data_IF_350296478223
#
_entry.id   IF_350296478223
#
_cell.length_a   1.000
_cell.length_b   1.000
_cell.length_c   1.000
_cell.angle_alpha   90.00
_cell.angle_beta   90.00
_cell.angle_gamma   90.00
#
_symmetry.space_group_name_H-M   'P 1'
#
loop_
_entity.id
_entity.type
_entity.pdbx_description
1 polymer ?
#
# COMPACT_ATOMS: atom_id res chain seq x y z
N UNK A 1 -9.93 13.43 79.16
CA UNK A 1 -8.97 13.86 78.77
C UNK A 1 -8.44 12.05 78.01
N UNK A 2 -8.55 11.62 76.82
CA UNK A 2 -7.83 10.57 76.23
C UNK A 2 -8.65 9.25 76.40
N UNK A 3 -9.30 8.34 75.81
CA UNK A 3 -8.30 7.94 74.45
C UNK A 3 -8.12 6.04 74.65
N UNK A 4 -8.07 5.68 73.40
CA UNK A 4 -8.41 5.51 72.47
C UNK A 4 -8.90 3.72 71.84
N UNK A 5 -9.72 3.79 71.21
CA UNK A 5 -9.61 3.02 69.76
C UNK A 5 -10.78 2.84 69.36
N UNK A 6 -10.83 2.65 67.86
CA UNK A 6 -12.17 1.31 67.30
C UNK A 6 -11.91 0.05 66.56
N UNK A 7 -12.30 -1.10 66.86
CA UNK A 7 -11.78 -2.14 65.78
C UNK A 7 -12.91 -2.01 64.30
N UNK A 8 -12.26 -2.86 63.50
CA UNK A 8 -12.97 -3.39 62.19
C UNK A 8 -14.37 -3.94 62.61
N UNK A 9 -15.03 -3.63 61.34
CA UNK A 9 -16.24 -4.48 61.31
C UNK A 9 -16.22 -5.29 59.96
N UNK A 10 -16.22 -6.74 59.65
CA UNK A 10 -16.14 -6.82 58.31
C UNK A 10 -18.07 -7.38 57.93
N UNK A 11 -18.39 -7.37 56.77
CA UNK A 11 -19.47 -7.97 56.11
C UNK A 11 -18.70 -9.00 54.96
N UNK A 12 -19.79 -9.16 54.28
CA UNK A 12 -20.04 -10.70 53.58
C UNK A 12 -20.02 -10.54 52.54
N UNK A 13 -19.75 -11.47 51.24
CA UNK A 13 -19.69 -11.29 49.50
C UNK A 13 -21.07 -11.76 49.55
N UNK A 14 -20.54 -10.98 47.95
CA UNK A 14 -21.51 -10.80 46.80
C UNK A 14 -20.78 -11.61 45.64
N UNK A 15 -21.31 -12.21 44.43
CA UNK A 15 -21.14 -12.63 43.01
C UNK A 15 -21.75 -11.59 42.33
N UNK A 16 -20.88 -11.51 40.88
CA UNK A 16 -20.96 -11.39 39.94
C UNK A 16 -20.20 -10.10 39.51
N UNK A 17 -19.38 -10.42 37.53
CA UNK A 17 -18.99 -9.56 37.09
C UNK A 17 -18.00 -8.36 36.93
N UNK A 18 -16.71 -8.54 36.69
CA UNK A 18 -16.33 -8.09 35.86
C UNK A 18 -15.21 -8.78 34.90
N UNK A 19 -15.24 -9.59 33.46
CA UNK A 19 -14.23 -9.97 32.96
C UNK A 19 -13.46 -8.90 32.03
N UNK A 20 -12.73 -8.35 33.11
CA UNK A 20 -11.62 -7.35 31.96
C UNK A 20 -10.07 -7.41 32.93
N UNK A 21 -9.15 -7.39 32.01
CA UNK A 21 -8.86 -6.98 30.38
C UNK A 21 -7.53 -7.94 30.16
N UNK A 22 -7.98 -8.89 29.27
CA UNK A 22 -6.44 -9.57 28.60
C UNK A 22 -5.89 -8.51 27.79
N UNK A 23 -5.46 -7.14 28.22
CA UNK A 23 -4.73 -6.68 27.42
C UNK A 23 -3.43 -6.78 27.02
N UNK A 24 -3.76 -7.31 25.42
CA UNK A 24 -3.46 -7.09 23.70
C UNK A 24 -2.89 -6.08 23.67
N UNK A 25 -1.42 -5.50 24.04
CA UNK A 25 -0.99 -4.40 23.00
C UNK A 25 -1.46 -4.70 21.67
N UNK A 26 -2.19 -4.30 20.99
CA UNK A 26 -2.48 -3.95 19.40
C UNK A 26 -1.64 -2.91 19.26
N UNK A 27 -0.32 -3.02 18.42
CA UNK A 27 0.49 -2.01 18.27
C UNK A 27 -0.54 -1.95 16.96
N UNK A 28 -1.06 -0.16 17.23
CA UNK A 28 -1.43 0.18 16.42
C UNK A 28 -1.02 0.58 14.99
N UNK A 29 -1.50 0.37 14.18
CA UNK A 29 -0.95 0.09 12.70
C UNK A 29 -0.55 1.51 12.39
N UNK A 30 1.19 1.29 12.05
CA UNK A 30 1.59 3.41 11.77
C UNK A 30 1.13 3.65 10.42
N UNK A 31 0.58 4.96 10.27
CA UNK A 31 -0.61 5.37 9.13
C UNK A 31 0.09 5.54 8.10
N UNK A 32 1.35 5.26 8.04
CA UNK A 32 2.20 5.30 6.55
C UNK A 32 3.27 4.60 7.20
N UNK A 33 3.03 3.30 5.84
CA UNK A 33 4.18 2.40 6.20
C UNK A 33 4.27 1.10 5.20
N UNK A 34 5.00 1.09 4.09
CA UNK A 34 4.94 0.26 2.88
C UNK A 34 4.63 -0.99 2.93
N UNK A 35 3.44 -1.74 2.68
CA UNK A 35 3.18 -2.96 2.60
C UNK A 35 3.60 -3.65 0.88
N UNK A 36 4.26 -4.82 0.73
CA UNK A 36 4.26 -5.44 -0.28
C UNK A 36 4.65 -7.24 -0.35
N UNK A 37 4.63 -7.35 -1.26
CA UNK A 37 4.99 -9.17 -1.28
C UNK A 37 6.74 -8.65 -1.99
N UNK A 38 7.50 -9.24 -1.26
CA UNK A 38 9.07 -8.92 -1.44
C UNK A 38 9.88 -10.06 -1.24
N UNK A 39 10.92 -9.88 -1.80
CA UNK A 39 12.34 -10.93 -1.42
C UNK A 39 13.29 -10.12 -1.18
N UNK A 40 14.69 -11.01 -0.56
CA UNK A 40 16.03 -10.54 -0.42
C UNK A 40 16.19 -9.22 -1.57
N UNK A 41 15.92 -9.62 -2.79
CA UNK A 41 16.78 -8.71 -3.82
C UNK A 41 15.42 -7.84 -4.94
N UNK A 42 14.17 -8.20 -4.62
CA UNK A 42 12.84 -7.86 -5.71
C UNK A 42 11.32 -7.12 -5.06
N UNK A 43 10.86 -6.46 -5.28
CA UNK A 43 9.88 -5.95 -4.79
C UNK A 43 8.54 -6.18 -5.70
N UNK A 44 7.14 -6.55 -5.21
CA UNK A 44 5.96 -7.20 -6.65
C UNK A 44 4.82 -5.44 -6.18
N UNK A 45 4.71 -4.95 -7.54
CA UNK A 45 3.89 -3.89 -7.27
C UNK A 45 2.46 -3.95 -8.58
N UNK A 46 1.34 -3.41 -8.54
CA UNK A 46 0.12 -3.58 -9.32
C UNK A 46 -0.15 -2.62 -9.94
N UNK A 47 -0.38 -3.14 -11.29
CA UNK A 47 -1.21 -1.98 -12.50
C UNK A 47 -2.05 -2.95 -13.02
N UNK A 48 -2.98 -2.30 -13.23
CA UNK A 48 -4.05 -2.61 -13.84
C UNK A 48 -3.86 -1.65 -15.45
N UNK A 49 -4.36 -2.39 -16.57
CA UNK A 49 -4.40 -2.12 -17.91
C UNK A 49 -5.28 -2.29 -19.48
N UNK A 50 -6.05 -1.68 -19.85
CA UNK A 50 -6.27 -3.05 -21.37
C UNK A 50 -5.98 -3.83 -21.84
N UNK A 51 -6.71 -5.01 -21.73
CA UNK A 51 -6.38 -6.37 -22.45
C UNK A 51 -4.97 -6.36 -23.45
N UNK A 52 -4.80 -5.10 -24.33
CA UNK A 52 -3.94 -5.26 -25.60
C UNK A 52 -2.47 -4.80 -24.88
N UNK A 53 -2.51 -3.59 -23.49
CA UNK A 53 -1.30 -3.67 -23.08
C UNK A 53 -1.25 -4.70 -21.60
N UNK A 54 -2.09 -5.18 -21.18
CA UNK A 54 -1.94 -5.92 -19.84
C UNK A 54 -1.21 -7.39 -20.28
N UNK A 55 -2.30 -8.54 -21.29
CA UNK A 55 -1.70 -9.44 -21.62
C UNK A 55 -0.64 -9.70 -22.80
N UNK A 56 -0.05 -8.64 -22.91
CA UNK A 56 1.25 -8.39 -23.97
C UNK A 56 2.37 -8.09 -23.13
N UNK A 57 2.17 -7.36 -21.96
CA UNK A 57 3.03 -7.05 -20.87
C UNK A 57 3.30 -8.46 -20.37
N UNK A 58 2.50 -9.05 -19.89
CA UNK A 58 2.83 -10.20 -18.81
C UNK A 58 3.31 -11.37 -20.01
N UNK A 59 2.33 -11.53 -20.98
CA UNK A 59 3.50 -12.54 -22.33
C UNK A 59 4.93 -12.54 -22.74
N UNK A 60 5.48 -10.86 -22.55
CA UNK A 60 6.46 -10.69 -23.09
C UNK A 60 7.70 -10.23 -21.56
N UNK A 61 7.15 -10.38 -21.01
CA UNK A 61 7.89 -10.14 -19.61
C UNK A 61 8.43 -8.72 -19.48
N UNK A 62 7.76 -7.44 -20.57
CA UNK A 62 7.98 -6.45 -20.99
C UNK A 62 7.19 -5.48 -21.32
N UNK A 63 6.69 -4.20 -21.05
CA UNK A 63 5.35 -3.45 -21.66
C UNK A 63 5.94 -3.18 -23.55
N UNK A 64 4.52 -3.08 -24.48
CA UNK A 64 4.71 -3.05 -25.59
C UNK A 64 4.95 -1.64 -26.16
N UNK A 65 5.12 -1.71 -27.36
CA UNK A 65 5.40 0.09 -27.92
C UNK A 65 4.32 0.79 -27.61
N UNK A 66 3.09 -0.09 -27.38
CA UNK A 66 1.90 0.79 -27.70
C UNK A 66 1.30 1.26 -25.68
N UNK A 67 2.79 1.26 -24.63
CA UNK A 67 2.47 1.50 -23.66
C UNK A 67 3.08 3.06 -23.78
N UNK A 68 2.74 4.07 -23.17
CA UNK A 68 3.15 5.44 -22.82
C UNK A 68 4.25 5.63 -22.09
N UNK A 69 5.47 6.01 -22.49
CA UNK A 69 6.49 6.41 -21.86
C UNK A 69 6.08 7.95 -20.96
N UNK A 70 5.38 8.56 -21.60
CA UNK A 70 5.73 10.23 -21.48
C UNK A 70 4.45 10.29 -20.46
N UNK A 71 3.39 9.44 -20.33
CA UNK A 71 2.33 9.92 -18.84
C UNK A 71 3.27 9.25 -17.63
N UNK A 72 2.37 9.52 -16.46
CA UNK A 72 2.86 9.26 -15.53
C UNK A 72 2.16 7.90 -15.30
N UNK A 73 3.28 7.19 -14.66
CA UNK A 73 2.58 5.65 -14.65
C UNK A 73 2.06 5.34 -13.23
N UNK A 74 1.51 5.05 -12.28
CA UNK A 74 1.25 4.77 -11.01
C UNK A 74 1.18 3.29 -10.88
N UNK A 75 2.38 2.99 -9.84
CA UNK A 75 2.74 1.67 -9.21
C UNK A 75 2.21 1.63 -7.59
N UNK A 76 1.25 0.41 -7.35
CA UNK A 76 0.98 0.26 -5.92
C UNK A 76 1.67 -1.24 -5.33
N UNK A 77 2.37 -0.83 -3.91
CA UNK A 77 2.34 -2.04 -3.54
C UNK A 77 1.50 -2.94 -2.83
N UNK A 78 0.44 -1.86 -2.47
CA UNK A 78 -0.34 -3.10 -2.53
C UNK A 78 -1.61 -3.12 -3.05
N UNK A 79 -1.99 -4.57 -2.91
CA UNK A 79 -2.99 -5.38 -4.08
C UNK A 79 -4.62 -5.07 -3.46
N UNK A 80 -5.11 -4.62 -2.35
CA UNK A 80 -6.51 -4.25 -2.30
C UNK A 80 -6.39 -2.59 -3.05
N UNK A 81 -5.56 -2.30 -2.87
CA UNK A 81 -5.68 -0.77 -2.89
C UNK A 81 -5.56 -0.58 -4.82
N UNK A 82 -4.83 -1.66 -5.49
CA UNK A 82 -5.18 -2.04 -6.79
C UNK A 82 -6.28 -2.53 -7.34
N UNK A 83 -7.02 -3.31 -6.47
CA UNK A 83 -8.24 -4.03 -6.66
C UNK A 83 -9.22 -2.46 -6.85
N UNK A 84 -9.23 -1.73 -5.75
CA UNK A 84 -10.24 -0.67 -5.06
C UNK A 84 -10.16 0.19 -6.78
N UNK A 85 -9.11 0.40 -7.13
CA UNK A 85 -8.22 1.62 -8.17
C UNK A 85 -8.74 0.82 -9.53
N UNK A 86 -9.02 -0.26 -10.08
CA UNK A 86 -9.31 -1.23 -11.06
C UNK A 86 -10.57 -1.61 -10.73
N UNK A 87 -11.05 -1.81 -9.64
CA UNK A 87 -12.73 -2.60 -8.49
C UNK A 87 -12.52 -3.76 -9.26
N UNK A 88 -11.83 -4.22 -9.25
CA UNK A 88 -11.34 -5.95 -9.58
C UNK A 88 -11.66 -6.27 -10.93
N UNK A 89 -10.44 -5.17 -11.44
CA UNK A 89 -10.58 -5.84 -13.18
C UNK A 89 -11.90 -5.21 -13.76
N UNK A 90 -13.16 -4.91 -13.40
CA UNK A 90 -13.92 -4.77 -14.14
C UNK A 90 -14.54 -3.27 -15.07
N UNK A 91 -13.17 -2.25 -14.44
CA UNK A 91 -13.51 -0.88 -14.92
C UNK A 91 -12.77 -1.14 -16.63
N UNK A 92 -13.24 -0.32 -17.48
CA UNK A 92 -12.85 0.32 -18.23
C UNK A 92 -11.60 0.78 -18.74
N UNK A 93 -10.51 0.16 -19.30
CA UNK A 93 -9.21 0.23 -19.73
C UNK A 93 -8.28 -0.32 -18.32
N UNK A 94 -8.92 -1.24 -17.71
CA UNK A 94 -8.25 -1.92 -16.44
C UNK A 94 -8.54 -3.47 -16.08
N UNK A 95 -8.69 -3.99 -16.99
CA UNK A 95 -9.43 -5.43 -17.11
C UNK A 95 -8.25 -6.30 -17.49
N UNK A 96 -6.90 -6.18 -17.13
CA UNK A 96 -5.82 -6.90 -16.67
C UNK A 96 -4.83 -6.41 -15.84
N UNK A 97 -5.04 -7.07 -14.34
CA UNK A 97 -3.90 -6.73 -13.84
C UNK A 97 -3.06 -7.39 -13.25
N UNK A 98 -1.41 -6.66 -14.01
CA UNK A 98 -0.29 -7.06 -13.72
C UNK A 98 0.18 -6.56 -12.14
N UNK A 99 1.13 -8.28 -11.84
CA UNK A 99 1.44 -8.18 -10.41
C UNK A 99 3.32 -7.83 -11.46
N UNK A 100 3.78 -7.09 -11.26
CA UNK A 100 4.92 -6.08 -11.56
C UNK A 100 6.19 -6.74 -10.64
N UNK A 101 7.12 -7.49 -11.14
CA UNK A 101 8.31 -7.63 -9.77
C UNK A 101 9.32 -6.71 -10.74
N UNK A 102 9.82 -5.68 -9.54
CA UNK A 102 10.82 -4.75 -9.68
C UNK A 102 12.04 -5.10 -8.77
N UNK A 103 13.48 -4.59 -9.12
CA UNK A 103 14.17 -4.55 -8.07
C UNK A 103 14.02 -3.57 -7.34
N UNK A 104 14.79 -3.95 -5.87
CA UNK A 104 14.29 -3.28 -4.62
C UNK A 104 15.35 -2.18 -4.75
N UNK A 105 16.42 -1.94 -5.85
CA UNK A 105 17.28 -0.56 -6.11
C UNK A 105 16.80 0.37 -6.54
N UNK A 106 16.12 -0.30 -7.90
CA UNK A 106 15.22 0.79 -8.66
C UNK A 106 14.04 1.14 -7.98
N UNK A 107 13.36 0.63 -6.51
CA UNK A 107 12.22 1.16 -5.79
C UNK A 107 12.73 1.87 -5.05
N UNK A 108 13.81 1.66 -4.35
CA UNK A 108 14.60 2.56 -3.22
C UNK A 108 14.82 3.84 -4.37
N UNK A 109 15.61 3.93 -5.42
CA UNK A 109 16.12 4.90 -6.19
C UNK A 109 14.73 6.18 -6.49
N UNK A 110 13.66 5.15 -6.86
CA UNK A 110 12.10 6.03 -7.13
C UNK A 110 11.63 6.87 -6.00
N UNK A 111 11.99 6.14 -5.05
CA UNK A 111 11.31 6.78 -3.52
C UNK A 111 12.17 8.01 -2.96
N UNK A 112 13.77 7.74 -3.12
CA UNK A 112 14.98 9.18 -3.23
C UNK A 112 14.45 10.16 -4.26
N UNK A 113 13.98 9.91 -4.83
CA UNK A 113 13.99 10.98 -5.90
C UNK A 113 12.27 11.13 -6.17
N UNK A 114 11.21 11.35 -5.07
CA UNK A 114 9.90 11.51 -4.99
C UNK A 114 10.19 12.79 -4.57
N UNK A 115 8.72 13.54 -4.69
CA UNK A 115 8.07 14.22 -4.22
C UNK A 115 6.26 14.18 -3.91
N UNK A 116 6.08 14.34 -2.59
CA UNK A 116 4.91 14.43 -2.66
C UNK A 116 4.32 15.11 -3.22
N UNK A 117 2.96 14.38 -3.88
CA UNK A 117 1.88 15.13 -4.81
C UNK A 117 0.85 16.04 -4.27
N UNK A 118 0.68 16.56 -2.82
CA UNK A 118 0.43 17.69 -2.36
C UNK A 118 1.38 18.32 -1.64
N UNK A 119 0.85 19.73 -1.31
CA UNK A 119 1.56 20.27 -0.64
C UNK A 119 1.44 20.25 1.34
N UNK A 120 2.75 19.82 1.44
CA UNK A 120 2.61 19.81 3.18
C UNK A 120 3.80 20.84 3.52
N UNK A 121 2.74 22.01 4.33
CA UNK A 121 3.72 23.06 4.75
C UNK A 121 4.78 22.75 5.74
N UNK A 122 4.72 21.62 6.91
CA UNK A 122 6.03 21.05 7.15
C UNK A 122 6.97 20.85 7.11
N UNK A 123 6.61 19.78 5.70
CA UNK A 123 7.90 19.36 4.62
C UNK A 123 8.50 20.12 3.55
N UNK A 124 7.94 21.04 3.50
CA UNK A 124 7.81 22.05 1.80
C UNK A 124 8.11 23.72 2.15
N UNK A 125 7.53 24.01 3.18
CA UNK A 125 7.97 25.88 3.65
C UNK A 125 7.51 26.49 3.04
N UNK A 126 7.65 26.36 1.35
CA UNK A 126 6.55 27.57 0.49
C UNK A 126 5.76 26.61 -0.49
N UNK A 127 5.10 27.22 -1.01
CA UNK A 127 4.59 26.10 -2.16
C UNK A 127 4.75 26.12 -3.14
N UNK A 128 5.45 27.50 -3.85
CA UNK A 128 5.98 27.59 -5.29
C UNK A 128 7.44 27.18 -5.13
N UNK A 129 8.38 27.09 -3.99
CA UNK A 129 9.11 26.13 -3.98
C UNK A 129 9.14 24.53 -4.05
N UNK A 130 7.96 24.35 -3.82
CA UNK A 130 7.04 22.50 -3.78
C UNK A 130 6.51 22.52 -5.38
N UNK A 131 6.17 23.42 -5.90
CA UNK A 131 5.69 22.87 -7.05
C UNK A 131 6.95 23.34 -8.33
N UNK A 132 8.17 23.67 -7.97
CA UNK A 132 9.31 23.88 -8.65
C UNK A 132 9.44 21.88 -8.87
N UNK A 133 10.02 21.63 -7.47
CA UNK A 133 10.27 20.58 -6.87
C UNK A 133 9.31 19.44 -7.53
N UNK A 134 7.92 19.08 -7.65
CA UNK A 134 7.13 18.43 -8.13
C UNK A 134 7.10 18.22 -9.48
N UNK A 135 7.29 19.80 -10.11
CA UNK A 135 7.49 19.76 -11.77
C UNK A 135 9.32 18.91 -12.17
N UNK A 136 10.25 19.08 -11.03
CA UNK A 136 11.60 18.79 -11.38
C UNK A 136 11.34 16.79 -11.06
N UNK A 137 10.86 16.08 -10.24
CA UNK A 137 10.90 14.65 -9.38
C UNK A 137 10.45 14.09 -10.42
N UNK A 138 11.21 12.96 -11.12
CA UNK A 138 10.65 11.93 -11.43
C UNK A 138 9.71 10.85 -11.32
N UNK A 139 10.22 11.08 -10.18
CA UNK A 139 8.29 10.11 -9.14
C UNK A 139 8.01 11.28 -8.03
N UNK A 140 6.47 10.38 -7.93
CA UNK A 140 5.62 11.00 -7.18
C UNK A 140 4.88 10.40 -5.72
N UNK A 141 5.51 10.75 -4.69
CA UNK A 141 4.32 9.76 -4.07
C UNK A 141 2.89 10.22 -3.55
N UNK A 142 2.05 9.29 -3.28
CA UNK A 142 1.06 9.81 -2.48
C UNK A 142 0.19 8.65 -1.29
N UNK A 143 -0.04 8.69 -0.41
CA UNK A 143 -0.82 8.28 0.82
C UNK A 143 -2.14 8.35 0.74
N UNK A 144 -2.92 7.29 -0.14
CA UNK A 144 -4.44 7.23 -0.47
C UNK A 144 -4.48 6.06 1.46
N UNK A 145 -6.02 6.20 1.70
CA UNK A 145 -6.20 5.33 2.77
C UNK A 145 -6.08 3.48 2.40
N UNK A 146 -5.73 2.72 3.20
CA UNK A 146 -5.70 1.51 2.09
C UNK A 146 -7.13 1.17 2.59
N UNK A 147 -7.75 -0.51 1.82
CA UNK A 147 -9.00 -0.91 1.47
C UNK A 147 -9.20 -2.08 2.68
N UNK A 148 -10.29 -2.68 3.09
CA UNK A 148 -10.79 -4.04 3.39
C UNK A 148 -11.09 -4.60 2.34
N UNK A 149 -11.73 -5.65 1.99
CA UNK A 149 -11.66 -6.59 0.71
C UNK A 149 -13.43 -6.17 0.48
N UNK A 150 -14.07 -5.46 1.39
CA UNK A 150 -15.02 -4.46 0.57
C UNK A 150 -14.91 -3.16 0.28
N UNK A 151 -13.64 -2.51 -0.04
CA UNK A 151 -13.28 -1.39 -0.02
C UNK A 151 -13.66 0.15 0.92
N UNK A 152 -13.89 -0.28 2.29
CA UNK A 152 -14.00 0.38 3.28
C UNK A 152 -12.25 1.25 3.51
N UNK A 153 -12.38 2.31 3.79
CA UNK A 153 -11.08 2.51 4.41
C UNK A 153 -10.23 2.52 5.47
N UNK A 154 -9.50 1.96 5.53
CA UNK A 154 -8.91 1.65 6.87
C UNK A 154 -8.02 2.92 7.84
N UNK A 155 -7.92 3.03 8.86
CA UNK A 155 -7.33 3.70 9.63
C UNK A 155 -5.84 4.84 9.10
N UNK A 156 -5.24 3.17 8.12
CA UNK A 156 -3.63 3.84 7.88
C UNK A 156 -3.55 4.15 6.29
N UNK A 157 -2.73 3.97 5.51
CA UNK A 157 -2.32 4.79 4.41
C UNK A 157 -1.44 3.43 3.80
N UNK A 158 -1.64 3.49 2.27
CA UNK A 158 -0.93 2.83 1.24
C UNK A 158 -0.49 3.52 0.29
N UNK A 159 1.26 2.98 0.01
CA UNK A 159 1.93 4.21 -1.60
C UNK A 159 0.94 3.78 -2.50
N UNK A 160 0.78 4.99 -3.54
CA UNK A 160 1.17 5.09 -4.89
C UNK A 160 2.07 5.95 -5.94
N UNK A 161 3.02 4.91 -6.02
CA UNK A 161 3.83 5.49 -6.45
C UNK A 161 3.71 6.04 -8.10
N UNK A 162 3.73 7.10 -8.24
CA UNK A 162 3.93 7.58 -9.98
C UNK A 162 5.33 7.65 -10.28
N UNK A 163 5.91 7.39 -11.44
CA UNK A 163 7.14 7.80 -12.17
C UNK A 163 6.67 7.78 -13.56
N UNK A 164 7.39 9.12 -13.49
CA UNK A 164 7.72 9.57 -14.71
C UNK A 164 9.15 10.00 -15.56
N UNK A 165 9.07 10.22 -16.71
CA UNK A 165 10.48 11.03 -17.49
C UNK A 165 11.54 9.60 -17.02
N UNK A 166 12.20 10.33 -16.69
CA UNK A 166 13.89 8.93 -16.34
C UNK A 166 13.27 7.98 -15.30
N UNK A 167 12.18 7.83 -14.52
CA UNK A 167 11.89 7.14 -13.34
C UNK A 167 10.95 5.80 -14.32
N UNK A 168 9.56 6.13 -15.23
CA UNK A 168 9.39 5.71 -16.09
C UNK A 168 9.79 4.83 -17.45
N UNK A 169 11.58 5.48 -17.64
CA UNK A 169 12.45 4.96 -18.74
C UNK A 169 12.88 3.53 -18.24
N UNK A 170 13.41 4.05 -16.71
CA UNK A 170 14.43 3.09 -15.87
C UNK A 170 13.46 2.19 -15.27
N UNK A 171 12.51 2.32 -15.22
CA UNK A 171 11.53 1.26 -14.81
C UNK A 171 10.82 0.21 -15.77
N UNK A 172 10.60 0.62 -17.03
CA UNK A 172 10.47 -0.26 -17.79
C UNK A 172 11.78 -0.81 -18.44
N UNK A 173 12.38 -0.59 -18.50
CA UNK A 173 14.09 -0.96 -19.23
C UNK A 173 15.25 -1.46 -18.45
N UNK A 174 14.88 -1.05 -16.83
CA UNK A 174 15.80 -1.46 -16.22
C UNK A 174 15.38 -2.42 -15.02
N UNK A 175 14.63 -1.77 -13.88
CA UNK A 175 13.87 -2.67 -12.96
C UNK A 175 13.21 -3.59 -13.17
N UNK A 176 12.23 -3.82 -14.00
CA UNK A 176 11.60 -5.43 -14.23
C UNK A 176 12.16 -5.86 -14.34
N UNK A 177 11.82 -7.31 -13.44
CA UNK A 177 12.49 -8.46 -13.42
C UNK A 177 11.39 -9.94 -13.77
N UNK A 178 10.11 -9.29 -13.83
CA UNK A 178 8.96 -10.03 -13.75
C UNK A 178 7.24 -9.83 -13.95
N UNK A 179 6.44 -10.09 -15.02
CA UNK A 179 5.38 -9.49 -15.18
C UNK A 179 4.33 -10.70 -14.91
N UNK A 180 3.51 -10.69 -14.31
CA UNK A 180 2.53 -11.45 -14.20
C UNK A 180 1.15 -11.23 -14.24
N UNK A 181 0.29 -11.52 -15.16
CA UNK A 181 -1.06 -11.71 -15.13
C UNK A 181 -1.94 -12.12 -14.30
N UNK A 182 -2.24 -10.98 -13.12
CA UNK A 182 -2.81 -11.81 -11.86
C UNK A 182 -4.12 -11.31 -12.11
N UNK A 183 -5.01 -10.79 -12.86
CA UNK A 183 -6.82 -11.16 -13.42
C UNK A 183 -7.39 -12.41 -12.83
N UNK A 184 -6.53 -13.83 -13.32
CA UNK A 184 -7.02 -14.75 -12.28
C UNK A 184 -7.33 -15.20 -11.03
N UNK A 185 -6.40 -14.52 -10.13
CA UNK A 185 -6.56 -14.17 -8.67
C UNK A 185 -7.37 -12.90 -8.60
N UNK A 186 -7.18 -12.03 -9.25
CA UNK A 186 -8.40 -10.80 -8.90
C UNK A 186 -9.93 -11.04 -9.10
N UNK A 187 -10.12 -11.74 -10.23
CA UNK A 187 -11.39 -12.66 -10.40
C UNK A 187 -12.06 -13.82 -9.20
N UNK A 188 -10.81 -14.54 -8.76
CA UNK A 188 -11.13 -15.42 -7.58
C UNK A 188 -11.48 -15.13 -6.62
N UNK A 189 -10.56 -13.60 -5.81
CA UNK A 189 -10.79 -13.07 -4.80
C UNK A 189 -12.14 -12.37 -4.61
N UNK A 190 -12.26 -11.56 -5.51
CA UNK A 190 -13.94 -11.10 -6.07
C UNK A 190 -14.57 -12.02 -6.00
N UNK A 191 -14.71 -12.91 -6.44
CA UNK A 191 -16.13 -14.05 -6.18
C UNK A 191 -16.12 -14.42 -4.94
N UNK A 192 -15.15 -14.86 -4.03
CA UNK A 192 -15.44 -14.98 -2.92
C UNK A 192 -15.98 -13.58 -1.99
N UNK A 193 -15.83 -12.64 -2.22
CA UNK A 193 -16.20 -11.46 -1.43
C UNK A 193 -17.74 -11.63 -1.71
N UNK A 194 -17.51 -11.42 -2.98
CA UNK A 194 -19.22 -11.26 -3.65
C UNK A 194 -20.34 -12.65 -2.80
N UNK A 195 -19.55 -13.46 -3.12
CA UNK A 195 -20.48 -14.95 -2.19
C UNK A 195 -20.49 -14.85 -0.47
N UNK A 196 -19.89 -13.39 -0.12
CA UNK A 196 -19.40 -13.77 1.51
C UNK A 196 -18.72 -14.29 2.36
N UNK A 197 -17.59 -15.52 1.15
CA UNK A 197 -16.52 -15.89 1.92
C UNK A 197 -15.60 -15.24 1.94
N UNK A 198 -15.43 -14.95 3.19
CA UNK A 198 -14.38 -13.37 3.75
C UNK A 198 -13.15 -14.31 4.14
N UNK A 199 -12.86 -15.02 4.52
CA UNK A 199 -12.05 -15.82 5.39
C UNK A 199 -11.41 -16.92 4.15
N UNK A 200 -11.84 -17.27 3.35
CA UNK A 200 -11.23 -17.84 2.03
C UNK A 200 -11.34 -16.68 1.30
N UNK A 201 -11.62 -15.69 0.76
CA UNK A 201 -11.08 -14.40 0.13
C UNK A 201 -10.03 -13.58 0.54
N UNK A 202 -9.81 -13.71 2.05
CA UNK A 202 -8.37 -13.02 2.77
C UNK A 202 -7.21 -14.28 2.54
N UNK A 203 -7.30 -15.50 2.83
CA UNK A 203 -6.35 -16.67 2.34
C UNK A 203 -5.60 -16.67 0.91
N UNK A 204 -6.43 -16.01 0.02
CA UNK A 204 -6.22 -15.87 -1.35
C UNK A 204 -5.18 -14.67 -1.28
N UNK A 205 -5.06 -13.53 -0.41
CA UNK A 205 -4.42 -12.17 -0.52
C UNK A 205 -3.06 -12.83 -0.98
N UNK A 206 -2.22 -12.00 -1.66
CA UNK A 206 -0.99 -11.72 -1.68
C UNK A 206 -0.32 -11.34 -0.29
N UNK A 207 0.72 -12.31 0.47
CA UNK A 207 1.26 -12.28 0.98
C UNK A 207 2.15 -10.62 1.77
N UNK A 208 1.57 -9.78 1.71
CA UNK A 208 2.11 -8.55 2.16
C UNK A 208 2.20 -7.75 3.42
N UNK A 209 4.07 -8.12 3.36
CA UNK A 209 4.37 -7.53 5.14
C UNK A 209 5.30 -5.94 4.51
N UNK A 210 5.17 -5.68 6.00
CA UNK A 210 6.04 -4.42 5.85
C UNK A 210 7.34 -4.47 5.19
N UNK A 211 7.56 -3.25 4.34
CA UNK A 211 8.56 -3.26 3.68
C UNK A 211 9.52 -2.41 4.56
N UNK A 212 10.45 -2.27 4.88
CA UNK A 212 11.20 -2.02 5.70
C UNK A 212 12.26 -1.13 4.33
N UNK A 213 12.86 -0.17 4.63
CA UNK A 213 13.57 0.56 4.09
C UNK A 213 14.13 1.32 5.45
N UNK A 214 15.39 2.39 5.08
CA UNK A 214 16.07 2.98 6.16
C UNK A 214 15.49 4.34 6.24
N UNK A 215 15.25 4.77 6.89
CA UNK A 215 14.40 6.35 7.38
C UNK A 215 14.64 7.41 6.53
N UNK A 216 15.78 7.74 6.62
CA UNK A 216 15.96 8.75 5.14
C UNK A 216 15.14 8.81 4.05
N UNK A 217 14.89 7.66 3.46
CA UNK A 217 14.26 7.23 2.04
C UNK A 217 13.07 7.82 2.32
N UNK A 218 12.42 7.62 3.62
CA UNK A 218 11.12 7.66 3.91
C UNK A 218 10.64 9.16 4.52
N UNK A 219 11.85 9.76 5.53
CA UNK A 219 11.31 10.92 6.28
C UNK A 219 10.64 11.93 5.37
N UNK A 220 11.07 12.31 3.96
CA UNK A 220 10.50 13.66 2.95
C UNK A 220 9.15 13.47 2.75
N UNK A 221 8.42 11.73 2.98
CA UNK A 221 7.91 11.67 2.02
C UNK A 221 6.37 10.81 3.34
N UNK A 222 6.22 11.09 4.50
CA UNK A 222 5.63 10.86 5.68
C UNK A 222 4.68 11.94 5.85
N UNK A 223 3.81 12.09 5.11
CA UNK A 223 2.54 13.61 5.84
C UNK A 223 1.32 13.00 5.44
#
# INVERSE_FOLDING_TARGET
MAGVSAGEAVPVSDQNDVREQHGYIQQQEPRFRIRAHHTGTTVTVYQAYRPEIGRAAARNGRFPSSWSRDRMTWIKPSFLWMMYRCGWATKENQETVLAVEISRDGFAWALRNACLSHYVPALHGDQDAWKRQLRAAPARVQWDPERDLHFHPLPYRSLQLGLSGEAAARYADEWIVGIEDVTPLATKVHAHVWAGELERAAELLPQERPYLLEDDVLAHLRA
#
